data_IF_566312528710
#
_entry.id   IF_566312528710
#
_cell.length_a   1.000
_cell.length_b   1.000
_cell.length_c   1.000
_cell.angle_alpha   90.00
_cell.angle_beta   90.00
_cell.angle_gamma   90.00
#
_symmetry.space_group_name_H-M   'P 1'
#
loop_
_entity.id
_entity.type
_entity.pdbx_description
1 polymer ?
#
# COMPACT_ATOMS: atom_id res chain seq x y z
N UNK A 1 27.35 1.45 -26.18
CA UNK A 1 26.61 0.64 -25.67
C UNK A 1 25.00 1.28 -25.05
N UNK A 2 24.26 0.55 -25.14
CA UNK A 2 22.76 0.90 -24.77
C UNK A 2 22.46 0.50 -23.09
N UNK A 3 22.61 1.43 -22.19
CA UNK A 3 22.38 0.93 -20.66
C UNK A 3 21.13 0.35 -20.96
N UNK A 4 20.70 -1.24 -20.83
CA UNK A 4 19.14 -1.76 -20.28
C UNK A 4 18.90 -1.24 -19.06
N UNK A 5 18.21 0.05 -19.06
CA UNK A 5 17.71 0.57 -17.55
C UNK A 5 16.85 -1.08 -16.65
N UNK A 6 17.17 -1.44 -15.81
CA UNK A 6 16.59 -2.43 -15.23
C UNK A 6 16.09 -1.73 -14.31
N UNK A 7 14.79 -2.45 -14.38
CA UNK A 7 13.75 -1.80 -13.77
C UNK A 7 13.48 -2.51 -12.59
N UNK A 8 12.87 -2.00 -11.45
CA UNK A 8 12.68 -3.06 -10.56
C UNK A 8 11.00 -3.15 -10.37
N UNK A 9 9.99 -4.18 -10.79
CA UNK A 9 9.04 -4.65 -10.57
C UNK A 9 8.20 -5.45 -8.70
N UNK A 10 7.51 -5.05 -8.71
CA UNK A 10 6.78 -5.94 -7.52
C UNK A 10 5.16 -5.69 -7.65
N UNK A 11 4.33 -6.78 -7.15
CA UNK A 11 3.20 -6.70 -6.81
C UNK A 11 3.06 -7.35 -5.23
N UNK A 12 1.98 -6.51 -4.54
CA UNK A 12 2.13 -6.92 -2.93
C UNK A 12 0.53 -6.74 -2.79
N UNK A 13 -0.02 -7.86 -2.19
CA UNK A 13 -1.11 -7.73 -1.39
C UNK A 13 -1.61 -6.67 -0.28
N UNK A 14 -3.13 -5.84 -0.10
CA UNK A 14 -3.09 -5.04 0.64
C UNK A 14 -2.68 -5.45 2.08
N UNK A 15 -2.77 -4.76 3.08
CA UNK A 15 -2.56 -5.30 4.77
C UNK A 15 -4.19 -5.90 5.05
N UNK A 16 -3.76 -6.06 6.51
CA UNK A 16 -5.27 -6.55 7.01
C UNK A 16 -6.23 -5.72 7.27
N UNK A 17 -7.66 -6.32 6.52
CA UNK A 17 -8.66 -5.66 6.86
C UNK A 17 -9.70 -6.18 7.11
N UNK A 18 -10.59 -5.35 7.37
CA UNK A 18 -12.00 -6.19 7.99
C UNK A 18 -13.03 -7.18 6.89
N UNK A 19 -13.77 -7.87 6.82
CA UNK A 19 -14.71 -8.51 5.84
C UNK A 19 -14.90 -7.00 4.71
N UNK A 20 -15.26 -7.48 3.29
CA UNK A 20 -15.95 -6.43 2.61
C UNK A 20 -17.46 -6.53 2.73
N UNK A 21 -17.78 -7.77 3.47
CA UNK A 21 -19.40 -7.64 3.51
C UNK A 21 -19.62 -8.82 4.20
N UNK A 22 -20.65 -9.19 5.05
CA UNK A 22 -21.05 -10.44 5.99
C UNK A 22 -21.94 -11.41 5.69
N UNK A 23 -21.67 -12.40 5.60
CA UNK A 23 -22.62 -13.86 4.83
C UNK A 23 -23.75 -13.37 5.37
N UNK A 24 -24.94 -13.24 4.48
CA UNK A 24 -26.26 -12.79 4.73
C UNK A 24 -26.88 -13.30 5.96
N UNK A 25 -26.85 -14.30 7.15
CA UNK A 25 -26.61 -14.92 8.27
C UNK A 25 -26.03 -14.90 8.82
N UNK A 26 -25.07 -14.14 8.64
CA UNK A 26 -23.39 -14.16 9.38
C UNK A 26 -24.31 -13.48 11.01
N UNK A 27 -23.31 -13.62 12.09
CA UNK A 27 -23.24 -13.69 13.34
C UNK A 27 -23.05 -11.92 13.50
N UNK A 28 -21.82 -11.44 12.66
CA UNK A 28 -21.13 -10.11 13.27
C UNK A 28 -21.59 -8.93 12.25
N UNK A 29 -22.17 -8.25 13.05
CA UNK A 29 -22.56 -7.11 12.19
C UNK A 29 -21.38 -5.95 11.76
N UNK A 30 -21.42 -5.21 11.14
CA UNK A 30 -20.23 -4.21 10.72
C UNK A 30 -19.78 -2.96 11.40
N UNK A 31 -20.60 -2.87 12.62
CA UNK A 31 -20.23 -2.09 14.12
C UNK A 31 -19.00 -2.90 14.91
N UNK A 32 -19.16 -4.20 14.83
CA UNK A 32 -18.17 -4.80 15.90
C UNK A 32 -16.46 -4.55 15.04
N UNK A 33 -16.27 -4.14 13.43
CA UNK A 33 -15.39 -3.27 12.83
C UNK A 33 -14.88 -1.95 13.12
N UNK A 34 -14.10 -1.76 13.90
CA UNK A 34 -13.93 -0.26 14.35
C UNK A 34 -13.48 0.39 13.44
N UNK A 35 -13.40 0.42 12.28
CA UNK A 35 -13.31 0.94 10.77
C UNK A 35 -14.90 0.94 9.54
N UNK A 36 -15.53 -0.41 10.23
CA UNK A 36 -16.61 -0.50 9.52
C UNK A 36 -16.16 -2.28 8.22
N UNK A 37 -16.77 -2.19 7.36
CA UNK A 37 -16.51 -3.48 6.39
C UNK A 37 -15.46 -2.78 5.57
N UNK A 38 -14.43 -3.87 4.82
CA UNK A 38 -13.69 -3.39 3.74
C UNK A 38 -12.69 -2.77 4.02
N UNK A 39 -12.47 -2.10 5.67
CA UNK A 39 -11.19 -0.86 5.49
C UNK A 39 -9.86 -1.65 6.47
N UNK A 40 -8.91 -1.06 6.18
CA UNK A 40 -7.49 -1.60 6.65
C UNK A 40 -7.30 -0.92 8.27
N UNK A 41 -6.75 -2.31 9.10
CA UNK A 41 -7.02 -2.22 10.05
C UNK A 41 -6.14 -1.76 10.45
N UNK A 42 -5.87 -1.20 12.20
CA UNK A 42 -4.79 -0.77 12.35
C UNK A 42 -3.07 -2.08 12.33
N UNK A 43 -3.41 -2.87 12.63
CA UNK A 43 -2.72 -4.13 12.28
C UNK A 43 -2.46 -4.03 10.57
N UNK A 44 -3.49 -4.02 9.61
CA UNK A 44 -2.82 -3.90 8.95
C UNK A 44 -2.16 -2.54 8.12
N UNK A 45 -2.17 -1.47 8.85
CA UNK A 45 -1.55 -0.46 8.85
C UNK A 45 -0.28 -0.20 8.75
N UNK A 46 0.21 -1.42 9.97
CA UNK A 46 1.59 -1.48 10.68
C UNK A 46 2.01 -2.53 9.75
N UNK A 47 1.39 -3.76 9.19
CA UNK A 47 2.07 -4.61 8.21
C UNK A 47 2.21 -3.79 6.79
N UNK A 48 1.89 -2.82 6.40
CA UNK A 48 2.61 -1.97 5.57
C UNK A 48 3.27 -1.10 5.84
N UNK A 49 3.87 -0.66 6.79
CA UNK A 49 4.27 -0.06 7.08
C UNK A 49 5.82 -0.40 7.12
N UNK A 50 6.04 -1.78 7.61
CA UNK A 50 7.05 -2.65 7.68
C UNK A 50 7.30 -3.04 6.30
N UNK A 51 5.96 -3.52 5.84
CA UNK A 51 6.57 -3.48 4.34
C UNK A 51 6.99 -2.49 3.39
N UNK A 52 7.26 -1.03 3.36
CA UNK A 52 7.59 -0.20 3.04
C UNK A 52 8.96 0.12 3.69
N UNK A 53 9.31 -0.40 4.24
CA UNK A 53 10.89 -0.22 5.46
C UNK A 53 11.68 -1.37 4.62
N UNK A 54 11.53 -2.48 4.60
CA UNK A 54 11.91 -3.99 3.61
C UNK A 54 11.44 -3.15 2.21
N UNK A 55 11.06 -3.07 1.55
CA UNK A 55 11.47 -2.07 0.20
C UNK A 55 12.20 -1.06 0.35
N UNK A 56 12.51 -0.53 1.24
CA UNK A 56 13.41 0.93 0.98
C UNK A 56 14.81 0.17 1.15
N UNK A 57 14.79 -0.70 2.29
CA UNK A 57 16.15 -1.78 2.34
C UNK A 57 16.46 -2.30 1.34
N UNK A 58 15.64 -2.99 0.74
CA UNK A 58 15.94 -4.28 -0.57
C UNK A 58 16.63 -3.14 -1.95
N UNK A 59 16.08 -1.98 -2.42
CA UNK A 59 15.75 -1.17 -2.83
C UNK A 59 16.82 -0.27 -2.65
N UNK A 60 17.79 -0.40 -1.61
CA UNK A 60 18.46 0.74 -1.20
C UNK A 60 19.74 1.33 -2.32
N UNK A 61 20.31 0.09 -3.08
CA UNK A 61 21.37 0.16 -4.64
C UNK A 61 20.30 0.81 -5.66
N UNK A 62 19.02 0.70 -5.86
CA UNK A 62 18.43 1.39 -6.66
C UNK A 62 17.58 2.49 -6.85
N UNK A 63 16.84 2.36 -5.64
CA UNK A 63 16.71 4.09 -4.82
C UNK A 63 17.02 5.19 -4.22
N UNK A 64 17.32 6.13 -4.30
CA UNK A 64 18.52 6.88 -3.65
C UNK A 64 17.54 6.85 -2.40
N UNK A 65 19.01 7.58 -1.66
CA UNK A 65 18.78 7.50 0.12
C UNK A 65 17.76 8.33 0.09
N UNK A 66 17.62 9.12 -0.22
CA UNK A 66 16.40 10.86 -0.26
C UNK A 66 15.91 10.94 -1.71
N UNK A 67 14.41 10.97 -0.82
CA UNK A 67 13.22 11.21 -1.76
C UNK A 67 13.69 12.07 -2.93
N UNK A 68 13.97 12.10 -4.13
CA UNK A 68 13.61 12.71 -5.46
C UNK A 68 12.23 12.28 -6.32
N UNK A 69 11.73 13.33 -6.76
CA UNK A 69 10.33 13.80 -7.24
C UNK A 69 10.70 13.43 -8.62
N UNK A 70 11.85 13.46 -9.66
CA UNK A 70 12.29 13.26 -10.97
C UNK A 70 12.02 11.31 -10.71
N UNK A 71 12.34 10.70 -9.64
CA UNK A 71 12.39 9.17 -9.90
C UNK A 71 11.44 8.79 -10.25
N UNK A 72 10.63 7.98 -11.01
CA UNK A 72 9.59 7.76 -11.59
C UNK A 72 9.17 6.07 -10.51
N UNK A 73 8.52 6.47 -9.78
CA UNK A 73 8.03 4.97 -8.59
C UNK A 73 6.33 5.30 -9.26
N UNK A 74 6.22 4.18 -10.11
CA UNK A 74 4.44 4.44 -10.44
C UNK A 74 4.18 2.94 -9.57
N UNK A 75 3.03 3.68 -8.46
CA UNK A 75 2.58 2.57 -7.71
C UNK A 75 0.80 2.18 -8.29
N UNK A 76 1.05 1.80 -8.61
CA UNK A 76 -0.39 0.95 -9.35
C UNK A 76 -1.33 0.47 -8.48
N UNK A 77 -2.96 0.60 -8.24
CA UNK A 77 -3.86 0.28 -7.04
C UNK A 77 -4.72 -0.05 -7.71
N UNK A 78 -5.10 -1.04 -7.37
CA UNK A 78 -6.89 -1.60 -7.52
C UNK A 78 -7.78 -0.82 -6.77
N UNK A 79 -8.54 -0.01 -7.21
CA UNK A 79 -10.01 1.14 -6.71
C UNK A 79 -10.31 -0.14 -6.09
N UNK A 80 -10.17 -0.17 -4.59
CA UNK A 80 -11.07 -0.84 -3.22
C UNK A 80 -10.81 0.28 -2.51
N UNK A 81 -12.48 0.44 -1.52
CA UNK A 81 -12.41 1.26 -0.77
C UNK A 81 -11.92 2.22 0.09
N UNK A 82 -11.01 1.46 1.26
CA UNK A 82 -10.19 1.30 2.01
C UNK A 82 -8.88 1.55 1.38
N UNK A 83 -8.35 2.02 0.43
CA UNK A 83 -7.53 2.34 -0.37
C UNK A 83 -6.62 3.68 -0.43
N UNK A 84 -7.83 5.21 0.00
CA UNK A 84 -7.24 6.14 -0.04
C UNK A 84 -6.33 6.31 1.63
N UNK A 85 -6.45 5.48 2.31
CA UNK A 85 -5.27 5.32 3.59
C UNK A 85 -4.65 4.62 3.52
N UNK A 86 -4.37 3.94 2.79
CA UNK A 86 -3.19 3.03 1.71
C UNK A 86 -2.16 3.57 1.15
N UNK A 87 -2.63 4.43 0.10
CA UNK A 87 -1.66 4.74 -0.38
C UNK A 87 -1.12 6.04 0.62
N UNK A 88 -1.46 6.97 1.69
CA UNK A 88 -1.32 7.82 2.64
C UNK A 88 0.06 7.07 3.80
N UNK A 89 0.05 5.71 3.78
CA UNK A 89 0.92 5.09 4.86
C UNK A 89 2.15 4.66 3.97
N UNK A 90 1.97 4.45 2.92
CA UNK A 90 3.12 4.01 1.69
C UNK A 90 3.59 5.40 1.43
N UNK A 91 3.41 6.81 1.46
CA UNK A 91 3.36 7.50 1.70
C UNK A 91 4.51 8.69 2.34
N UNK A 92 4.12 7.80 3.86
CA UNK A 92 5.40 7.86 4.78
C UNK A 92 6.58 7.90 4.17
N UNK A 93 7.12 7.42 2.70
CA UNK A 93 8.48 8.16 2.39
C UNK A 93 7.75 9.34 0.75
N UNK A 94 6.85 9.45 1.66
CA UNK A 94 6.93 11.25 0.53
C UNK A 94 6.83 11.16 -1.12
N UNK A 95 6.17 9.95 -1.53
CA UNK A 95 5.59 10.12 -2.82
C UNK A 95 4.43 10.34 -3.56
N UNK A 96 4.42 11.04 -5.02
CA UNK A 96 3.09 11.71 -5.37
C UNK A 96 1.99 10.68 -5.61
N UNK A 97 1.03 11.24 -5.63
CA UNK A 97 -0.12 10.36 -6.26
C UNK A 97 -0.58 11.10 -7.32
N UNK A 98 -1.16 10.39 -8.89
CA UNK A 98 -2.12 10.26 -9.76
C UNK A 98 -3.06 9.55 -9.59
N UNK A 99 -4.04 9.41 -9.11
CA UNK A 99 -5.37 8.70 -9.78
C UNK A 99 -5.40 8.88 -10.71
N UNK A 100 -5.89 7.48 -11.91
CA UNK A 100 -5.66 7.20 -12.73
C UNK A 100 -7.19 6.23 -12.37
#
# INVERSE_FOLDING_TARGET
>A
LQRIASGFFSIYRHGYRSPIENYPNGLHSESEWPQGFGQLTKIGMQQQYELGQCIKKRCSDFLNVSYKREEPTLFLFTPCQGLLRYAFLLINLRLFFSVV
#
